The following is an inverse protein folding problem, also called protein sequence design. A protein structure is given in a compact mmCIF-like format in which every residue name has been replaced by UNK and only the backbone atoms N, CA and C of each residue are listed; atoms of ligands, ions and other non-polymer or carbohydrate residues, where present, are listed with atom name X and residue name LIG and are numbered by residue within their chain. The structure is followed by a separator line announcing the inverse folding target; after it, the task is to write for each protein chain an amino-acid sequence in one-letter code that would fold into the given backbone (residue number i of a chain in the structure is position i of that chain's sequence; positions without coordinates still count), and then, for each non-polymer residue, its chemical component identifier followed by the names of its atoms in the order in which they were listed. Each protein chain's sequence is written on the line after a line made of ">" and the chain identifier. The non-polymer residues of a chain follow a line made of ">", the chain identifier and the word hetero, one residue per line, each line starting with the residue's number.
data_IF_549807104146
#
_entry.id   IF_549807104146
#
_cell.length_a   1.000
_cell.length_b   1.000
_cell.length_c   1.000
_cell.angle_alpha   90.00
_cell.angle_beta   90.00
_cell.angle_gamma   90.00
#
_symmetry.space_group_name_H-M   'P 1'
#
loop_
_entity.id
_entity.type
_entity.pdbx_description
1 polymer ?
#
# COMPACT_ATOMS: atom_id res chain seq x y z
N UNK A 1 7.85 25.32 -2.71
CA UNK A 1 7.94 23.94 -2.52
C UNK A 1 9.64 23.56 -1.89
N UNK A 2 9.06 23.25 -0.59
CA UNK A 2 11.42 23.09 -0.09
C UNK A 2 12.06 22.23 -0.25
N UNK A 3 13.32 21.65 -0.65
CA UNK A 3 13.87 20.89 -0.52
C UNK A 3 13.80 19.88 0.35
N UNK A 4 12.82 20.08 2.09
CA UNK A 4 12.52 19.30 2.52
C UNK A 4 11.25 18.74 2.28
N UNK A 5 10.17 19.10 1.67
CA UNK A 5 9.12 18.56 1.11
C UNK A 5 9.18 17.66 0.34
N UNK A 6 10.64 18.11 -0.47
CA UNK A 6 10.71 16.78 -1.72
C UNK A 6 11.20 15.42 -0.94
N UNK A 7 12.20 15.71 -0.03
CA UNK A 7 12.35 14.18 0.89
C UNK A 7 11.65 13.39 1.48
N UNK A 8 10.76 14.88 2.39
CA UNK A 8 9.62 14.11 2.99
C UNK A 8 8.66 13.51 1.99
N UNK A 9 8.56 13.36 0.89
CA UNK A 9 7.50 12.90 0.45
C UNK A 9 8.02 11.47 -0.17
N UNK A 10 9.64 11.89 -0.29
CA UNK A 10 10.08 11.01 -1.08
C UNK A 10 10.39 9.60 -0.05
N UNK A 11 10.31 10.34 1.48
CA UNK A 11 10.39 9.02 2.23
C UNK A 11 9.38 8.66 2.96
N UNK A 12 8.66 8.70 2.82
CA UNK A 12 6.98 8.42 3.47
C UNK A 12 6.47 7.75 1.90
N UNK A 13 6.25 7.96 0.64
CA UNK A 13 6.76 7.23 -0.64
C UNK A 13 7.40 5.20 -0.28
N UNK A 14 8.62 5.72 -0.07
CA UNK A 14 9.28 4.44 -0.01
C UNK A 14 8.98 3.60 0.77
N UNK A 15 8.56 4.54 2.45
CA UNK A 15 8.53 3.60 3.70
C UNK A 15 6.78 2.73 3.32
N UNK A 16 6.23 3.22 2.63
CA UNK A 16 4.42 3.07 2.60
C UNK A 16 4.59 2.00 1.69
N UNK A 17 5.20 2.10 0.15
CA UNK A 17 5.56 0.86 -0.28
C UNK A 17 6.19 -0.14 0.30
N UNK A 18 7.17 -0.19 1.06
CA UNK A 18 7.70 -1.07 2.07
C UNK A 18 6.67 -2.35 2.49
N UNK A 19 5.60 -1.76 3.19
CA UNK A 19 4.79 -2.67 3.97
C UNK A 19 3.95 -3.61 3.34
N UNK A 20 2.90 -3.44 1.68
CA UNK A 20 2.70 -3.96 1.07
C UNK A 20 3.84 -5.20 0.04
N UNK A 21 5.18 -4.40 -0.12
CA UNK A 21 5.68 -4.98 -1.03
C UNK A 21 6.10 -6.14 0.25
N UNK A 22 6.05 -5.73 1.38
CA UNK A 22 6.84 -7.19 2.06
C UNK A 22 5.81 -8.45 1.91
N UNK A 23 4.24 -7.74 1.61
CA UNK A 23 3.05 -8.96 1.56
C UNK A 23 3.12 -9.90 -0.21
N UNK A 24 3.72 -8.70 -0.89
CA UNK A 24 3.41 -9.42 -2.22
C UNK A 24 4.98 -10.57 -2.72
N UNK A 25 6.12 -10.09 -1.90
CA UNK A 25 7.22 -10.81 -1.73
C UNK A 25 7.50 -12.33 -0.81
N UNK A 26 6.32 -12.00 0.28
CA UNK A 26 5.98 -12.95 0.89
C UNK A 26 5.20 -14.17 0.05
N UNK A 27 4.81 -13.83 -0.48
CA UNK A 27 3.79 -14.23 -1.53
C UNK A 27 4.50 -15.43 -2.44
N UNK A 28 5.36 -14.69 -3.22
CA UNK A 28 6.30 -14.93 -4.35
C UNK A 28 6.88 -16.16 -3.73
N UNK A 29 7.18 -16.11 -2.42
CA UNK A 29 8.24 -16.89 -1.77
C UNK A 29 7.29 -18.49 -1.15
N UNK A 30 5.97 -18.09 -0.94
CA UNK A 30 5.17 -19.31 -0.90
C UNK A 30 4.79 -19.99 -1.78
N UNK A 31 4.83 -19.49 -2.55
CA UNK A 31 4.12 -20.35 -4.09
C UNK A 31 5.62 -21.06 -4.72
N UNK A 32 6.30 -20.53 -4.56
CA UNK A 32 7.77 -21.15 -4.90
C UNK A 32 8.22 -22.71 -3.77
N UNK A 33 7.83 -22.26 -2.76
CA UNK A 33 8.16 -23.18 -1.37
C UNK A 33 6.99 -24.29 -1.91
N UNK A 34 5.85 -23.85 -1.95
CA UNK A 34 4.60 -24.90 -2.32
C UNK A 34 4.67 -26.08 -3.41
N UNK A 35 4.88 -25.17 -5.10
CA UNK A 35 5.57 -26.03 -5.87
C UNK A 35 6.66 -26.82 -5.56
N UNK A 36 7.46 -26.53 -5.07
CA UNK A 36 8.64 -27.35 -4.57
C UNK A 36 8.43 -28.67 -4.37
N UNK A 37 7.17 -28.46 -2.63
CA UNK A 37 6.73 -29.64 -2.19
C UNK A 37 5.88 -30.11 -2.97
N UNK A 38 5.30 -29.87 -3.44
CA UNK A 38 4.57 -30.58 -4.90
C UNK A 38 5.38 -31.62 -5.44
N UNK A 39 6.18 -31.07 -6.29
CA UNK A 39 7.29 -31.94 -7.34
C UNK A 39 7.93 -32.30 -6.49
N UNK A 40 8.51 -32.48 -5.28
CA UNK A 40 8.66 -33.31 -4.85
C UNK A 40 8.15 -34.69 -4.20
N UNK A 41 6.88 -34.23 -3.77
CA UNK A 41 6.04 -35.05 -3.37
C UNK A 41 5.53 -36.21 -4.49
N UNK A 42 5.20 -35.56 -5.98
CA UNK A 42 5.10 -36.28 -6.64
C UNK A 42 6.10 -36.89 -7.92
N UNK A 43 7.37 -36.76 -6.95
CA UNK A 43 8.65 -37.41 -7.66
C UNK A 43 8.33 -38.41 -6.67
N UNK A 44 7.80 -38.62 -5.30
CA UNK A 44 8.09 -39.76 -4.26
C UNK A 44 6.65 -40.54 -4.38
N UNK A 45 5.71 -39.97 -5.26
CA UNK A 45 4.67 -40.83 -5.61
C UNK A 45 4.74 -41.31 -6.86
N UNK A 46 5.50 -41.38 -7.68
CA UNK A 46 6.24 -41.72 -8.77
C UNK A 46 7.01 -43.10 -8.22
N UNK A 47 7.67 -43.16 -7.63
CA UNK A 47 8.47 -44.32 -6.62
C UNK A 47 7.51 -45.66 -6.00
N UNK A 48 6.19 -45.16 -5.69
CA UNK A 48 5.74 -45.96 -5.51
C UNK A 48 4.54 -46.57 -6.04
N UNK A 49 4.49 -46.38 -7.34
CA UNK A 49 3.43 -46.44 -8.08
C UNK A 49 3.43 -47.87 -8.70
N UNK A 50 4.41 -48.37 -8.63
CA UNK A 50 4.60 -50.11 -9.14
C UNK A 50 4.10 -51.01 -7.68
N UNK A 51 3.85 -50.46 -6.77
CA UNK A 51 3.71 -51.09 -5.41
C UNK A 51 2.51 -51.02 -4.91
N UNK A 52 1.67 -49.92 -4.89
CA UNK A 52 0.20 -49.57 -4.30
C UNK A 52 -0.67 -48.48 -5.35
N UNK A 53 -0.66 -48.47 -6.74
CA UNK A 53 -0.99 -47.39 -8.02
C UNK A 53 -2.04 -46.86 -6.82
N UNK A 54 -3.24 -47.47 -6.16
CA UNK A 54 -4.83 -47.29 -6.00
C UNK A 54 -4.21 -46.03 -5.10
N UNK A 55 -3.54 -46.10 -4.05
CA UNK A 55 -2.73 -45.02 -3.07
C UNK A 55 -2.19 -43.94 -3.91
N UNK A 56 -1.36 -44.14 -4.69
CA UNK A 56 -1.13 -42.58 -5.30
C UNK A 56 -1.79 -41.90 -6.39
N UNK A 57 -2.87 -42.62 -6.99
CA UNK A 57 -4.14 -42.35 -8.16
C UNK A 57 -4.82 -41.58 -6.23
N UNK A 58 -5.23 -41.80 -5.72
CA UNK A 58 -5.89 -40.93 -4.73
C UNK A 58 -5.24 -40.28 -3.92
N UNK A 59 -3.92 -40.12 -3.98
CA UNK A 59 -2.73 -39.09 -3.36
C UNK A 59 -2.78 -38.04 -4.00
N UNK A 60 -2.43 -38.30 -5.70
CA UNK A 60 -2.53 -37.54 -6.79
C UNK A 60 -4.12 -36.52 -6.88
N UNK A 61 -5.18 -36.94 -6.33
CA UNK A 61 -6.30 -36.43 -6.74
C UNK A 61 -6.22 -35.49 -5.27
N UNK A 62 -5.82 -35.76 -4.21
CA UNK A 62 -5.81 -34.82 -2.98
C UNK A 62 -4.66 -34.20 -2.92
N UNK A 63 -3.63 -34.01 -3.76
CA UNK A 63 -2.76 -32.89 -4.31
C UNK A 63 -3.47 -31.68 -4.87
N UNK A 64 -3.87 -32.42 -5.77
CA UNK A 64 -4.46 -31.60 -7.09
C UNK A 64 -5.86 -30.83 -6.24
N UNK A 65 -6.09 -31.34 -5.43
CA UNK A 65 -7.34 -30.86 -4.44
C UNK A 65 -6.94 -28.96 -4.00
N UNK A 66 -5.82 -29.79 -2.55
CA UNK A 66 -4.70 -28.79 -2.18
C UNK A 66 -4.11 -27.86 -2.82
N UNK A 67 -3.84 -28.30 -4.24
CA UNK A 67 -2.99 -27.18 -5.69
C UNK A 67 -4.05 -25.54 -5.77
N UNK A 68 -5.72 -26.45 -6.22
CA UNK A 68 -6.71 -25.17 -6.64
C UNK A 68 -6.88 -24.85 -5.02
N UNK A 69 -6.82 -25.43 -3.43
CA UNK A 69 -7.42 -24.54 -2.59
C UNK A 69 -6.15 -23.51 -2.44
N UNK A 70 -4.86 -23.77 -2.52
CA UNK A 70 -3.84 -22.68 -2.38
C UNK A 70 -3.63 -21.84 -3.48
N UNK A 71 -4.30 -22.06 -4.25
CA UNK A 71 -3.97 -21.04 -5.90
C UNK A 71 -5.51 -19.96 -5.80
N UNK A 72 -6.92 -20.26 -4.59
CA UNK A 72 -7.83 -19.55 -4.40
C UNK A 72 -7.41 -18.63 -3.42
N UNK A 73 -6.79 -19.17 -2.37
CA UNK A 73 -6.20 -18.65 -1.14
C UNK A 73 -4.62 -17.50 -1.38
N UNK A 74 -4.09 -18.31 -2.35
CA UNK A 74 -2.71 -17.13 -3.12
C UNK A 74 -3.82 -15.73 -3.83
N UNK A 75 -4.66 -16.14 -4.81
CA UNK A 75 -5.60 -14.86 -5.18
C UNK A 75 -6.27 -14.10 -4.39
N UNK A 76 -6.84 -14.74 -3.65
CA UNK A 76 -7.34 -13.41 -1.78
C UNK A 76 -6.59 -13.02 -1.55
N UNK A 77 -5.26 -13.66 -1.06
CA UNK A 77 -4.00 -12.45 -0.35
C UNK A 77 -3.40 -11.61 -1.05
N UNK A 78 -3.51 -11.98 -2.34
CA UNK A 78 -2.66 -10.92 -3.61
C UNK A 78 -3.86 -9.86 -3.41
N UNK A 79 -4.84 -10.35 -3.73
CA UNK A 79 -6.26 -8.79 -3.99
C UNK A 79 -6.28 -8.06 -2.54
N UNK A 80 -6.01 -8.67 -1.53
CA UNK A 80 -5.80 -8.09 0.09
C UNK A 80 -4.56 -7.41 -0.30
N UNK A 81 -3.54 -7.46 -0.61
CA UNK A 81 -2.37 -6.42 -0.77
C UNK A 81 -2.94 -5.41 -1.72
N UNK A 82 -3.07 -5.64 -2.97
CA UNK A 82 -3.17 -5.01 -3.77
C UNK A 82 -4.68 -3.72 -3.65
N UNK A 83 -5.18 -4.42 -2.76
CA UNK A 83 -6.22 -2.97 -1.68
C UNK A 83 -5.81 -2.84 -1.22
N UNK A 84 -4.64 -3.01 -0.32
CA UNK A 84 -3.83 -2.43 0.70
C UNK A 84 -3.28 -1.35 0.45
N UNK A 85 -1.94 -1.50 -0.69
CA UNK A 85 -1.73 -0.59 -1.58
C UNK A 85 -2.13 0.50 -2.01
N UNK A 86 -3.05 0.57 -2.57
CA UNK A 86 -4.19 1.18 -2.88
C UNK A 86 -4.82 2.18 -1.87
N UNK A 87 -5.38 1.76 -0.77
CA UNK A 87 -5.64 2.72 0.48
C UNK A 87 -4.42 2.87 0.74
N UNK A 88 -3.18 2.53 1.05
CA UNK A 88 -2.15 3.26 1.21
C UNK A 88 -1.94 4.65 0.51
N UNK A 89 -2.08 4.62 -0.86
CA UNK A 89 -1.70 5.38 -1.98
C UNK A 89 -3.06 6.81 -1.75
N UNK A 90 -3.88 6.41 -1.45
CA UNK A 90 -5.32 6.82 -1.13
C UNK A 90 -4.44 8.14 0.30
N UNK A 91 -4.48 7.03 1.02
CA UNK A 91 -4.36 7.48 2.62
C UNK A 91 -3.32 8.99 2.35
N UNK A 92 -2.11 9.04 1.79
CA UNK A 92 -0.87 9.47 1.12
C UNK A 92 -1.78 11.04 1.12
N UNK A 93 -2.24 10.63 -0.35
CA UNK A 93 -2.97 11.96 -1.14
C UNK A 93 -3.79 12.98 -0.16
N UNK A 94 -5.07 12.06 0.69
CA UNK A 94 -5.93 13.05 1.20
C UNK A 94 -4.87 13.66 2.49
N UNK A 95 -3.63 13.14 2.73
CA UNK A 95 -2.52 13.97 4.22
C UNK A 95 -2.08 15.03 3.24
N UNK A 96 -1.96 14.90 1.81
CA UNK A 96 -1.05 15.84 1.27
C UNK A 96 -2.01 17.21 0.67
N UNK A 97 -3.28 16.41 0.31
CA UNK A 97 -4.61 17.57 0.10
C UNK A 97 -4.81 18.49 1.48
N UNK A 98 -5.16 17.99 2.91
CA UNK A 98 -5.40 17.83 4.09
C UNK A 98 -4.29 19.59 4.47
N UNK A 99 -2.71 18.71 4.13
CA UNK A 99 -1.62 19.62 4.38
C UNK A 99 -1.93 20.99 3.78
N UNK A 100 -2.50 20.75 2.56
CA UNK A 100 -1.97 21.87 1.78
C UNK A 100 -3.11 23.17 1.77
N UNK A 101 -4.83 22.25 2.26
CA UNK A 101 -6.06 23.23 2.68
C UNK A 101 -5.77 23.83 3.92
N UNK A 102 -4.97 23.26 5.00
CA UNK A 102 -4.50 23.91 5.88
C UNK A 102 -3.68 24.91 5.72
N UNK A 103 -2.51 24.71 5.23
CA UNK A 103 -1.47 26.09 4.73
C UNK A 103 -1.80 27.22 4.07
N UNK A 104 -3.35 26.77 2.93
CA UNK A 104 -3.99 27.75 2.41
C UNK A 104 -5.04 28.49 3.26
N UNK A 105 -5.59 27.98 4.29
CA UNK A 105 -6.13 28.55 5.36
C UNK A 105 -5.40 29.53 6.06
N UNK A 106 -4.45 29.22 6.76
CA UNK A 106 -3.46 29.95 7.38
C UNK A 106 -3.22 31.31 6.61
N UNK A 107 -2.56 31.42 5.73
CA UNK A 107 -2.39 32.16 4.85
C UNK A 107 -3.32 33.10 4.25
N UNK A 108 -4.45 32.73 4.28
CA UNK A 108 -5.32 33.64 4.02
C UNK A 108 -6.15 33.82 5.03
N UNK A 109 -5.98 33.61 6.36
CA UNK A 109 -5.80 34.49 7.70
C UNK A 109 -4.92 35.26 7.93
N UNK A 110 -3.24 35.20 7.57
CA UNK A 110 -2.39 36.58 7.81
C UNK A 110 -2.60 37.66 7.20
N UNK A 111 -2.86 36.85 5.74
CA UNK A 111 -3.18 38.24 4.28
C UNK A 111 -4.73 39.20 4.94
N UNK A 112 -5.51 38.52 5.60
CA UNK A 112 -6.73 39.05 5.74
C UNK A 112 -6.32 39.84 6.95
N UNK A 113 -5.89 39.58 7.91
CA UNK A 113 -5.15 39.88 9.18
C UNK A 113 -4.47 41.93 8.69
N UNK A 114 -3.34 41.19 7.84
CA UNK A 114 -2.28 42.55 7.22
C UNK A 114 -3.25 43.52 6.24
N UNK A 115 -4.28 43.15 5.67
CA UNK A 115 -5.14 43.87 5.10
C UNK A 115 -6.21 44.71 6.33
N UNK A 116 -6.27 43.99 6.65
CA UNK A 116 -7.43 44.78 7.64
C UNK A 116 -6.31 45.94 8.49
N UNK A 117 -5.16 45.67 8.95
CA UNK A 117 -4.43 46.67 9.77
C UNK A 117 -3.81 47.78 8.55
N UNK A 118 -3.76 47.03 7.29
CA UNK A 118 -3.64 48.23 6.79
C UNK A 118 -4.17 49.34 6.11
N UNK A 119 -6.05 48.51 5.86
CA UNK A 119 -7.12 49.50 6.05
C UNK A 119 -7.17 49.94 7.14
N UNK A 120 -6.79 50.26 8.32
CA UNK A 120 -7.06 50.82 9.41
C UNK A 120 -5.87 51.76 9.82
N UNK A 121 -4.83 51.37 9.22
CA UNK A 121 -3.80 52.61 9.12
C UNK A 121 -4.25 53.83 8.19
N UNK A 122 -4.50 53.58 6.75
CA UNK A 122 -5.00 54.21 6.05
C UNK A 122 -5.98 55.15 6.32
N UNK A 123 -6.94 54.62 7.21
CA UNK A 123 -8.10 55.60 7.82
C UNK A 123 -7.77 56.40 8.43
N UNK A 124 -6.89 55.77 9.46
CA UNK A 124 -6.23 57.45 10.51
C UNK A 124 -5.24 57.87 10.05
N UNK A 125 -4.89 58.13 9.44
CA UNK A 125 -4.06 58.86 8.47
C UNK A 125 -4.60 59.68 7.36
N UNK A 126 -5.67 59.40 6.80
CA UNK A 126 -6.51 60.11 5.86
C UNK A 126 -7.62 60.56 6.36
N UNK A 127 -8.34 60.02 7.90
CA UNK A 127 -9.13 60.74 8.71
C UNK A 127 -8.27 61.95 10.12
N UNK A 128 -7.59 61.61 9.68
CA UNK A 128 -6.42 62.50 11.06
C UNK A 128 -6.97 63.94 11.63
N UNK A 129 -7.11 64.74 12.74
CA UNK A 129 -7.86 65.57 13.23
C UNK A 129 -7.63 66.51 12.45
N UNK A 130 -8.80 67.26 12.15
CA UNK A 130 -8.65 68.86 11.76
C UNK A 130 -8.24 70.11 12.67
#
# INVERSE_FOLDING_TARGET
>A
MTPTDLTFMSTNFIVKMATTGVGFRWLDLLEKEFDKACVELDTSLTELETEEPEVVFSSRQKIATLSSCFAQLTHKALTIFQNGAKLEAELVDMRAELVQARAASVGNHINLYHGLSYKAWISKVTNGPV
#
